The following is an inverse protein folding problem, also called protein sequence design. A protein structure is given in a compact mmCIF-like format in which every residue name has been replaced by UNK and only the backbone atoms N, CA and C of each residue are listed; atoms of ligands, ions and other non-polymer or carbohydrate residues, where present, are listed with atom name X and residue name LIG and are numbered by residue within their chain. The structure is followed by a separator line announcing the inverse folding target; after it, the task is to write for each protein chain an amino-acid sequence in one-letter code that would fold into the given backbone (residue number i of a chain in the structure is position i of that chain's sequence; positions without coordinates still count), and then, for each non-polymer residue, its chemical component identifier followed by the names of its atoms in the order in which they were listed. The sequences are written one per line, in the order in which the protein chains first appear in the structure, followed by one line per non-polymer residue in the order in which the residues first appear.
data_IF_852527743384
#
_entry.id   IF_852527743384
#
_cell.length_a   1.000
_cell.length_b   1.000
_cell.length_c   1.000
_cell.angle_alpha   90.00
_cell.angle_beta   90.00
_cell.angle_gamma   90.00
#
_symmetry.space_group_name_H-M   'P 1'
#
loop_
_entity.id
_entity.type
_entity.pdbx_description
1 polymer ?
#
# COMPACT_ATOMS: atom_id res chain seq x y z
N UNK A 1 31.33 7.09 -17.20
CA UNK A 1 29.56 7.51 -17.52
C UNK A 1 28.44 6.84 -16.81
N UNK A 2 28.10 7.70 -15.90
CA UNK A 2 27.13 7.19 -14.98
C UNK A 2 25.97 6.65 -15.45
N UNK A 3 25.61 5.17 -15.29
CA UNK A 3 24.21 4.14 -15.82
C UNK A 3 23.69 5.25 -14.56
N UNK A 4 22.39 5.27 -15.18
CA UNK A 4 21.21 6.20 -14.98
C UNK A 4 20.56 4.92 -14.31
N UNK A 5 20.85 4.83 -12.79
CA UNK A 5 19.73 4.20 -12.44
C UNK A 5 18.15 4.31 -12.56
N UNK A 6 17.57 3.45 -13.07
CA UNK A 6 16.15 3.68 -13.46
C UNK A 6 15.35 2.74 -12.46
N UNK A 7 15.75 2.78 -10.98
CA UNK A 7 15.06 2.64 -9.94
C UNK A 7 14.08 3.75 -9.66
N UNK A 8 12.90 3.21 -9.62
CA UNK A 8 12.08 4.42 -8.60
C UNK A 8 11.59 3.70 -7.19
N UNK A 9 12.01 4.72 -6.02
CA UNK A 9 11.35 4.64 -5.15
C UNK A 9 10.00 5.39 -4.74
N UNK A 10 8.85 4.29 -4.05
CA UNK A 10 7.49 4.83 -3.72
C UNK A 10 7.60 4.35 -2.01
N UNK A 11 6.76 5.27 -1.10
CA UNK A 11 6.45 4.90 -0.07
C UNK A 11 4.81 4.70 0.39
N UNK A 12 4.54 3.60 0.62
CA UNK A 12 3.73 3.38 0.81
C UNK A 12 2.77 2.93 1.91
N UNK A 13 1.76 3.95 3.14
CA UNK A 13 1.12 3.65 3.71
C UNK A 13 -0.29 3.08 3.65
N UNK A 14 -0.64 1.92 4.24
CA UNK A 14 -1.90 1.14 3.95
C UNK A 14 -2.71 1.05 5.25
N UNK A 15 -3.15 2.39 5.54
CA UNK A 15 -4.24 2.16 6.72
C UNK A 15 -5.64 1.77 6.70
N UNK A 16 -6.43 1.45 7.66
CA UNK A 16 -7.73 0.92 7.23
C UNK A 16 -8.74 1.77 6.54
N UNK A 17 -8.31 3.03 6.89
CA UNK A 17 -9.33 4.13 6.08
C UNK A 17 -8.88 4.42 4.85
N UNK A 18 -7.76 5.01 4.32
CA UNK A 18 -7.05 5.74 3.48
C UNK A 18 -5.82 4.63 2.91
N UNK A 19 -5.52 4.32 1.84
CA UNK A 19 -4.25 4.11 1.74
C UNK A 19 -3.34 4.88 1.11
N UNK A 20 -2.02 5.70 1.18
CA UNK A 20 -1.56 6.56 0.94
C UNK A 20 -0.23 6.26 -0.21
N UNK A 21 -0.18 6.17 -1.21
CA UNK A 21 1.50 6.54 -1.69
C UNK A 21 2.05 7.54 -2.04
N UNK A 22 3.42 8.00 -2.04
CA UNK A 22 4.51 9.13 -2.03
C UNK A 22 5.17 8.38 -2.52
N UNK A 23 5.84 9.43 -3.52
CA UNK A 23 6.97 9.66 -4.42
C UNK A 23 7.82 10.55 -4.98
N UNK A 24 8.86 10.94 -4.87
CA UNK A 24 9.39 12.28 -4.78
C UNK A 24 9.25 13.35 -4.15
N UNK A 25 8.94 13.10 -2.66
CA UNK A 25 8.36 13.68 -1.73
C UNK A 25 6.76 14.10 -1.68
N UNK A 26 6.21 13.84 -2.62
CA UNK A 26 4.69 13.83 -3.09
C UNK A 26 3.66 13.00 -2.69
N UNK A 27 2.40 12.97 -2.69
CA UNK A 27 1.59 12.21 -2.18
C UNK A 27 0.65 11.91 -3.93
N UNK A 28 1.59 10.78 -4.61
CA UNK A 28 0.65 10.53 -5.84
C UNK A 28 -0.42 9.88 -5.85
N UNK A 29 -0.61 9.13 -4.81
CA UNK A 29 -1.80 8.29 -4.24
C UNK A 29 -2.55 8.87 -2.66
N UNK A 30 -3.61 9.16 -2.86
CA UNK A 30 -4.74 9.13 -1.42
C UNK A 30 -5.65 8.67 -1.51
N UNK A 31 -6.15 7.10 -1.39
CA UNK A 31 -7.37 6.47 -2.00
C UNK A 31 -7.73 5.82 -0.30
N UNK A 32 -9.08 5.17 -0.06
CA UNK A 32 -10.13 5.13 0.11
C UNK A 32 -9.59 3.71 0.11
N UNK A 33 -9.04 2.97 1.72
CA UNK A 33 -8.99 1.43 1.27
C UNK A 33 -10.34 0.49 1.43
N UNK A 34 -10.37 0.89 0.02
CA UNK A 34 -11.70 -0.44 -0.95
C UNK A 34 -11.19 -1.20 -2.07
N UNK A 35 -11.78 -2.09 -2.04
CA UNK A 35 -11.79 -3.14 -3.48
C UNK A 35 -12.95 -3.56 -4.02
N UNK A 36 -13.25 -3.65 -4.99
CA UNK A 36 -14.51 -4.17 -5.77
C UNK A 36 -13.49 -5.62 -6.28
N UNK A 37 -14.56 -6.37 -6.28
CA UNK A 37 -13.94 -7.56 -6.94
C UNK A 37 -15.14 -8.62 -7.51
N UNK A 38 -15.03 -8.94 -8.67
CA UNK A 38 -16.01 -10.01 -9.37
C UNK A 38 -16.45 -11.13 -8.48
N UNK A 39 -17.32 -11.04 -8.13
CA UNK A 39 -18.09 -11.95 -7.32
C UNK A 39 -18.41 -13.64 -7.65
N UNK A 40 -18.19 -13.66 -8.54
CA UNK A 40 -17.88 -15.48 -9.03
C UNK A 40 -16.37 -15.58 -9.56
N UNK A 41 -15.49 -14.27 -9.79
CA UNK A 41 -14.25 -14.70 -9.98
C UNK A 41 -13.17 -13.54 -9.12
N UNK A 42 -13.27 -13.82 -7.64
CA UNK A 42 -12.33 -13.20 -6.54
C UNK A 42 -11.03 -13.34 -7.26
N UNK A 43 -10.55 -13.24 -8.13
CA UNK A 43 -9.43 -12.82 -8.92
C UNK A 43 -9.57 -11.94 -9.71
N UNK A 44 -10.65 -11.28 -10.17
CA UNK A 44 -10.84 -10.27 -10.88
C UNK A 44 -10.63 -8.96 -10.51
N UNK A 45 -9.91 -7.77 -10.31
CA UNK A 45 -10.57 -6.37 -9.82
C UNK A 45 -10.96 -5.62 -10.81
N UNK A 46 -12.08 -5.24 -10.01
CA UNK A 46 -13.30 -4.57 -10.98
C UNK A 46 -12.52 -2.78 -10.66
N UNK A 47 -12.57 -2.64 -9.17
CA UNK A 47 -11.83 -1.40 -8.98
C UNK A 47 -11.26 -1.46 -7.83
N UNK A 48 -10.41 0.05 -7.18
CA UNK A 48 -10.12 0.13 -6.10
C UNK A 48 -10.36 1.63 -5.82
N UNK A 49 -9.92 2.01 -4.59
CA UNK A 49 -9.76 3.22 -4.10
C UNK A 49 -11.57 3.84 -4.02
N UNK A 50 -11.58 5.31 -4.03
CA UNK A 50 -12.99 6.00 -4.45
C UNK A 50 -13.97 5.20 -5.39
N UNK A 51 -13.29 4.71 -6.63
CA UNK A 51 -14.36 3.91 -7.29
C UNK A 51 -14.61 2.61 -6.24
N UNK A 52 -14.21 2.05 -5.70
CA UNK A 52 -14.91 1.08 -5.36
C UNK A 52 -16.05 0.96 -4.22
N UNK A 53 -15.02 2.35 -3.42
CA UNK A 53 -16.00 2.94 -2.02
C UNK A 53 -17.62 3.32 -2.70
N UNK A 54 -17.51 4.27 -3.55
CA UNK A 54 -18.73 4.64 -4.37
C UNK A 54 -19.69 3.12 -4.68
N UNK A 55 -19.15 1.88 -5.19
CA UNK A 55 -20.44 0.55 -5.03
C UNK A 55 -20.69 0.44 -3.57
N UNK A 56 -20.04 0.52 -2.82
CA UNK A 56 -20.24 0.03 -1.06
C UNK A 56 -22.10 0.32 -0.71
N UNK A 57 -22.60 -0.55 -0.06
CA UNK A 57 -23.91 -1.08 -0.26
C UNK A 57 -24.57 -0.70 -1.23
N UNK A 58 -24.09 -0.85 -2.53
CA UNK A 58 -25.17 -0.58 -3.88
C UNK A 58 -24.60 -1.85 -4.83
N UNK A 59 -23.74 -2.65 -4.50
CA UNK A 59 -22.86 -3.73 -5.23
C UNK A 59 -24.77 -4.26 -6.28
N UNK A 60 -24.17 -4.86 -7.38
CA UNK A 60 -24.50 -5.23 -8.02
C UNK A 60 -24.53 -7.00 -7.79
N UNK A 61 -25.14 -8.14 -7.75
CA UNK A 61 -24.56 -9.21 -7.29
C UNK A 61 -24.10 -10.20 -8.17
N UNK A 62 -23.00 -9.24 -9.36
CA UNK A 62 -22.15 -9.90 -9.47
C UNK A 62 -20.34 -8.94 -9.37
N UNK A 63 -20.46 -8.17 -8.08
CA UNK A 63 -19.58 -7.16 -7.50
C UNK A 63 -19.70 -7.47 -6.11
N UNK A 64 -18.52 -7.63 -5.66
CA UNK A 64 -18.49 -7.61 -4.08
C UNK A 64 -17.43 -6.35 -3.78
N UNK A 65 -17.62 -5.97 -2.73
CA UNK A 65 -16.85 -4.32 -2.05
C UNK A 65 -16.48 -5.29 -0.94
N UNK A 66 -15.41 -5.07 -0.57
CA UNK A 66 -14.23 -5.61 0.92
C UNK A 66 -13.92 -4.30 0.96
N UNK A 67 -13.08 -3.97 2.69
CA UNK A 67 -12.34 -3.42 3.20
C UNK A 67 -11.67 -4.52 3.59
N UNK A 68 -10.11 -4.55 2.94
CA UNK A 68 -9.40 -5.45 3.14
C UNK A 68 -8.43 -4.99 4.71
N UNK A 69 -8.09 -3.83 5.48
CA UNK A 69 -8.09 -3.63 6.23
C UNK A 69 -8.61 -3.51 7.27
N UNK A 70 -8.57 -4.03 8.52
CA UNK A 70 -9.23 -3.70 9.64
C UNK A 70 -8.94 -3.28 11.13
N UNK A 71 -8.65 -2.44 11.57
CA UNK A 71 -8.04 -2.14 12.91
C UNK A 71 -6.58 -2.20 12.60
N UNK A 72 -5.48 -1.74 11.67
CA UNK A 72 -4.46 -1.88 11.25
C UNK A 72 -4.04 -3.07 11.08
N UNK A 73 -4.95 -4.55 10.86
CA UNK A 73 -4.62 -5.55 10.31
C UNK A 73 -5.09 -5.87 9.26
N UNK A 74 -4.66 -7.18 8.46
CA UNK A 74 -4.91 -7.46 6.87
C UNK A 74 -6.10 -8.29 7.20
N UNK A 75 -7.53 -8.15 7.29
CA UNK A 75 -8.46 -8.70 7.63
C UNK A 75 -8.90 -9.84 6.27
N UNK A 76 -8.61 -9.22 4.68
CA UNK A 76 -8.63 -10.11 3.92
C UNK A 76 -7.04 -10.18 2.56
N UNK A 77 -6.42 -11.05 2.83
CA UNK A 77 -5.03 -10.85 2.06
C UNK A 77 -5.41 -10.78 0.76
N UNK A 78 -6.22 -11.64 0.02
CA UNK A 78 -6.10 -11.37 -1.48
C UNK A 78 -6.91 -9.90 -1.48
N UNK A 79 -7.97 -9.71 -1.28
CA UNK A 79 -8.42 -8.66 -1.53
C UNK A 79 -7.29 -7.58 -0.97
N UNK A 80 -6.35 -7.28 -0.25
CA UNK A 80 -5.35 -6.65 0.02
C UNK A 80 -4.31 -6.64 -0.80
N UNK A 81 -3.83 -7.88 -1.24
CA UNK A 81 -3.02 -7.82 -2.45
C UNK A 81 -3.27 -6.99 -3.94
N UNK A 82 -4.57 -7.00 -3.79
CA UNK A 82 -5.50 -6.68 -4.82
C UNK A 82 -5.88 -4.90 -5.05
N UNK A 83 -5.78 -4.36 -3.82
CA UNK A 83 -5.27 -3.34 -3.49
C UNK A 83 -4.25 -2.50 -3.67
N UNK A 84 -3.36 -3.10 -2.86
CA UNK A 84 -1.54 -2.88 -3.53
C UNK A 84 -1.37 -2.47 -5.19
N UNK A 85 -1.78 -3.52 -6.36
CA UNK A 85 -1.39 -3.82 -7.27
C UNK A 85 -2.32 -2.63 -7.95
N UNK A 86 -3.61 -2.49 -7.65
CA UNK A 86 -4.15 -1.28 -7.95
C UNK A 86 -3.89 0.07 -7.56
N UNK A 87 -3.37 0.29 -6.71
CA UNK A 87 -2.77 1.47 -6.24
C UNK A 87 -1.77 2.11 -7.15
N UNK A 88 -0.37 0.77 -7.22
CA UNK A 88 0.61 0.69 -7.62
C UNK A 88 0.33 1.01 -9.59
N UNK A 89 -0.80 0.79 -9.70
CA UNK A 89 -0.81 0.82 -11.25
C UNK A 89 -1.55 2.26 -11.24
N UNK A 90 -1.99 2.77 -10.27
CA UNK A 90 -2.51 4.09 -10.59
C UNK A 90 -0.97 4.79 -10.62
N UNK A 91 -0.23 4.96 -9.67
CA UNK A 91 1.56 5.62 -9.95
C UNK A 91 1.61 5.33 -11.03
N UNK A 92 1.68 4.12 -11.59
CA UNK A 92 1.99 4.03 -13.28
C UNK A 92 1.22 4.87 -13.97
N UNK A 93 0.28 4.95 -14.34
CA UNK A 93 -0.82 5.48 -15.03
C UNK A 93 -0.20 7.36 -15.23
N UNK A 94 -0.14 7.82 -13.89
CA UNK A 94 -0.14 9.23 -13.58
C UNK A 94 1.58 9.63 -14.18
N UNK A 95 2.20 8.68 -14.36
CA UNK A 95 3.88 8.77 -15.19
C UNK A 95 4.10 7.86 -16.10
N UNK A 96 5.11 8.74 -16.79
CA UNK A 96 5.50 8.09 -18.04
C UNK A 96 6.09 6.73 -18.00
N UNK A 97 5.83 5.54 -16.78
CA UNK A 97 6.51 4.87 -16.30
C UNK A 97 7.35 3.76 -17.21
N UNK A 98 8.42 3.81 -17.35
CA UNK A 98 9.09 2.97 -18.50
C UNK A 98 10.38 2.70 -17.36
N UNK A 99 10.18 2.22 -15.84
CA UNK A 99 11.30 1.59 -14.80
C UNK A 99 11.15 0.74 -14.98
N UNK A 100 12.58 -0.15 -14.87
CA UNK A 100 12.83 -1.48 -14.99
C UNK A 100 13.20 -2.21 -13.57
N UNK A 101 12.82 -1.52 -12.75
CA UNK A 101 12.94 -1.84 -11.18
C UNK A 101 12.07 -0.67 -10.15
N UNK A 102 11.15 -1.00 -9.21
CA UNK A 102 10.54 -0.17 -8.46
C UNK A 102 10.96 -0.78 -6.60
N UNK A 103 11.32 0.53 -5.92
CA UNK A 103 11.63 -0.12 -4.71
C UNK A 103 10.69 0.69 -3.88
N UNK A 104 9.86 -0.54 -2.85
CA UNK A 104 9.08 0.16 -2.28
C UNK A 104 9.39 0.16 -0.40
N UNK A 105 9.11 1.08 0.30
CA UNK A 105 8.99 1.30 1.45
C UNK A 105 7.44 1.00 1.83
N UNK A 106 7.20 -0.25 2.96
CA UNK A 106 5.74 -0.24 3.53
C UNK A 106 5.77 -0.05 4.66
N UNK A 107 4.71 0.69 5.12
CA UNK A 107 4.46 0.70 6.84
C UNK A 107 3.43 -0.52 7.13
N UNK A 108 3.88 -0.56 8.13
CA UNK A 108 3.23 -1.94 9.00
C UNK A 108 3.17 -1.30 10.37
N UNK A 109 2.24 -1.83 10.84
CA UNK A 109 1.62 -2.11 12.09
C UNK A 109 2.53 -2.46 13.22
N UNK A 110 3.05 -1.73 14.55
CA UNK A 110 3.86 -2.32 15.44
C UNK A 110 3.57 -4.14 16.01
N UNK A 111 2.08 -4.29 15.78
CA UNK A 111 1.25 -5.47 16.36
C UNK A 111 1.42 -6.23 15.02
N UNK A 112 1.87 -5.86 13.69
CA UNK A 112 1.31 -7.16 12.73
C UNK A 112 2.29 -8.45 13.61
N UNK A 113 1.80 -9.56 12.58
CA UNK A 113 2.13 -10.69 12.80
C UNK A 113 3.30 -11.12 11.53
N UNK A 114 4.21 -11.75 12.11
CA UNK A 114 5.18 -12.44 10.76
C UNK A 114 4.49 -12.99 9.15
N UNK A 115 3.15 -13.14 9.85
CA UNK A 115 2.21 -14.23 8.30
C UNK A 115 1.39 -12.64 7.78
N UNK A 116 1.06 -11.41 8.57
CA UNK A 116 1.16 -10.41 7.70
C UNK A 116 1.95 -9.54 6.99
N UNK A 117 2.94 -9.43 7.58
CA UNK A 117 4.39 -9.03 7.08
C UNK A 117 4.87 -9.74 5.77
N UNK A 118 4.95 -10.91 6.01
CA UNK A 118 5.19 -12.26 4.45
C UNK A 118 3.88 -11.82 3.61
N UNK A 119 2.39 -11.31 4.26
CA UNK A 119 1.59 -11.16 3.11
C UNK A 119 1.53 -9.79 2.41
N UNK A 120 2.09 -9.01 3.29
CA UNK A 120 2.27 -7.30 2.37
C UNK A 120 3.94 -7.88 1.56
N UNK A 121 4.82 -8.00 2.18
CA UNK A 121 5.90 -8.45 1.35
C UNK A 121 5.21 -9.23 -0.25
N UNK A 122 4.93 -9.98 0.31
CA UNK A 122 4.58 -11.31 -1.09
C UNK A 122 3.37 -9.89 -2.01
N UNK A 123 2.45 -9.79 -1.80
CA UNK A 123 1.50 -8.99 -2.18
C UNK A 123 2.52 -7.39 -2.82
N UNK A 124 2.89 -6.55 -2.23
CA UNK A 124 4.48 -6.02 -3.23
C UNK A 124 5.18 -6.23 -4.19
N UNK A 125 5.73 -7.45 -3.80
CA UNK A 125 6.34 -8.28 -4.70
C UNK A 125 5.90 -8.34 -5.91
N UNK A 126 4.19 -8.76 -5.95
CA UNK A 126 3.41 -8.91 -7.28
C UNK A 126 2.37 -7.77 -7.72
N UNK A 127 2.67 -6.81 -6.86
CA UNK A 127 2.48 -5.49 -7.48
C UNK A 127 3.49 -5.18 -8.53
N UNK A 128 4.81 -5.45 -8.15
CA UNK A 128 6.03 -5.00 -9.50
C UNK A 128 7.17 -4.40 -8.71
N UNK A 129 7.16 -4.61 -7.24
CA UNK A 129 7.99 -4.21 -6.27
C UNK A 129 8.99 -5.23 -6.47
N UNK A 130 10.22 -4.90 -6.48
CA UNK A 130 11.97 -5.71 -6.59
C UNK A 130 12.26 -5.59 -5.19
N UNK A 131 12.57 -4.23 -4.71
CA UNK A 131 13.33 -4.16 -3.60
C UNK A 131 12.09 -3.61 -2.24
N UNK A 132 11.84 -4.51 -1.44
CA UNK A 132 11.14 -4.30 -0.47
C UNK A 132 11.23 -3.99 0.72
N UNK A 133 10.94 -3.29 1.35
CA UNK A 133 11.36 -2.68 2.86
C UNK A 133 10.54 -2.80 3.69
N UNK A 134 10.29 -2.96 5.12
CA UNK A 134 9.13 -2.69 5.74
C UNK A 134 9.61 -1.73 7.28
N UNK A 135 8.83 -0.82 7.66
CA UNK A 135 9.18 0.27 7.87
C UNK A 135 7.96 0.11 9.52
N UNK A 136 8.18 0.26 10.53
CA UNK A 136 6.61 0.08 11.35
C UNK A 136 5.97 1.33 11.93
N UNK A 137 4.65 1.98 11.36
CA UNK A 137 4.10 2.48 11.81
C UNK A 137 4.61 3.95 12.50
N UNK A 138 4.88 3.37 14.11
CA UNK A 138 5.81 4.77 14.60
C UNK A 138 6.62 5.13 14.65
N UNK A 139 7.78 3.93 13.76
CA UNK A 139 9.17 4.92 13.50
C UNK A 139 9.47 5.52 12.06
N UNK A 140 8.04 5.03 11.55
CA UNK A 140 7.96 6.02 10.27
C UNK A 140 7.37 7.91 10.25
N UNK A 141 6.35 7.43 11.57
CA UNK A 141 5.79 8.59 12.63
C UNK A 141 7.04 9.78 12.56
N UNK A 142 8.13 8.67 13.64
CA UNK A 142 9.38 9.59 13.95
C UNK A 142 10.12 10.12 13.18
N UNK A 143 10.04 9.28 12.59
CA UNK A 143 11.23 10.12 10.73
C UNK A 143 10.67 11.08 10.51
N UNK A 144 8.92 11.14 10.02
CA UNK A 144 8.60 11.98 9.47
C UNK A 144 8.51 13.33 10.34
N UNK A 145 8.42 13.46 11.62
CA UNK A 145 8.51 14.60 12.47
C UNK A 145 9.96 15.38 12.90
N UNK A 146 11.00 14.48 12.56
CA UNK A 146 12.16 14.46 12.51
C UNK A 146 12.74 14.46 13.78
N UNK A 147 12.71 13.02 14.79
CA UNK A 147 12.91 12.52 15.63
C UNK A 147 13.91 11.43 15.09
N UNK A 148 15.17 12.06 16.03
CA UNK A 148 16.42 11.11 16.00
C UNK A 148 16.03 9.80 16.29
N UNK A 149 15.82 8.78 15.96
CA UNK A 149 15.26 7.61 16.51
C UNK A 149 16.65 6.56 16.66
N UNK A 150 17.98 6.93 16.27
CA UNK A 150 19.05 5.98 16.81
C UNK A 150 19.49 6.89 18.25
N UNK A 151 18.98 7.92 18.84
CA UNK A 151 19.21 8.92 19.84
C UNK A 151 18.92 7.65 20.57
N UNK A 152 20.05 7.33 22.24
CA UNK A 152 19.09 6.50 23.07
C UNK A 152 18.06 7.32 24.31
N UNK A 153 16.92 8.01 23.69
CA UNK A 153 16.08 8.82 24.26
C UNK A 153 14.63 7.73 23.99
N UNK A 154 14.03 7.99 25.19
CA UNK A 154 12.59 7.73 25.00
C UNK A 154 11.19 8.60 24.44
N UNK A 155 11.24 8.39 23.18
CA UNK A 155 10.31 9.18 22.22
C UNK A 155 8.84 8.72 22.63
N UNK A 156 7.26 9.08 22.25
CA UNK A 156 6.27 8.52 22.28
C UNK A 156 5.23 9.65 21.01
N UNK A 157 5.11 8.75 20.58
CA UNK A 157 4.17 9.31 19.18
C UNK A 157 2.46 8.73 19.35
N UNK A 158 1.83 9.74 19.41
CA UNK A 158 0.08 9.23 19.79
C UNK A 158 -0.67 9.72 18.46
#
# INVERSE_FOLDING_TARGET
MGFFSLTKSIAMDLGTANSIIIHNDQIVVNEPSYVAVDATNSDKLIAVGEKARQMWGKEPANIRVVRPLQDGVIADFKAAEMMIRGLVKMVSKKSNWLSPSLRMVVCIPSGATEVEIRAVRDSSEHAGGRDIYMIKEPMAAALGIGIDVEAPEGNMIV
#
